data_IF_796051105647
#
_entry.id   IF_796051105647
#
_cell.length_a   1.000
_cell.length_b   1.000
_cell.length_c   1.000
_cell.angle_alpha   90.00
_cell.angle_beta   90.00
_cell.angle_gamma   90.00
#
_symmetry.space_group_name_H-M   'P 1'
#
loop_
_entity.id
_entity.type
_entity.pdbx_description
1 polymer ?
#
# COMPACT_ATOMS: atom_id res chain seq x y z
N UNK A 1 13.66 -16.37 5.73
CA UNK A 1 11.99 -17.16 4.88
C UNK A 1 10.87 -16.92 6.00
N UNK A 2 11.45 -17.06 7.28
CA UNK A 2 10.31 -16.43 8.03
C UNK A 2 10.12 -15.26 8.15
N UNK A 3 11.06 -14.29 8.44
CA UNK A 3 10.51 -12.82 7.91
C UNK A 3 9.22 -12.84 6.68
N UNK A 4 9.41 -13.18 5.18
CA UNK A 4 8.40 -13.49 4.50
C UNK A 4 7.32 -14.22 4.79
N UNK A 5 7.24 -15.46 5.82
CA UNK A 5 6.17 -15.83 5.43
C UNK A 5 5.23 -15.01 6.61
N UNK A 6 5.61 -14.12 7.63
CA UNK A 6 4.99 -13.36 8.67
C UNK A 6 4.63 -12.21 7.82
N UNK A 7 5.18 -11.56 6.79
CA UNK A 7 4.66 -10.76 6.00
C UNK A 7 3.16 -11.12 5.29
N UNK A 8 3.48 -12.46 4.53
CA UNK A 8 2.61 -12.93 3.46
C UNK A 8 1.19 -13.25 4.28
N UNK A 9 1.34 -13.84 5.97
CA UNK A 9 0.43 -14.32 6.78
C UNK A 9 -0.22 -13.20 6.86
N UNK A 10 0.42 -12.05 7.42
CA UNK A 10 -0.22 -10.58 7.69
C UNK A 10 -1.38 -10.06 6.43
N UNK A 11 -0.49 -10.09 5.46
CA UNK A 11 -1.54 -9.72 4.13
C UNK A 11 -2.82 -10.84 4.00
N UNK A 12 -2.42 -11.72 4.23
CA UNK A 12 -3.33 -12.57 3.82
C UNK A 12 -4.73 -12.57 4.78
N UNK A 13 -4.43 -12.57 6.78
CA UNK A 13 -4.91 -11.86 7.73
C UNK A 13 -5.93 -10.83 7.39
N UNK A 14 -5.30 -9.05 6.56
CA UNK A 14 -6.81 -8.95 6.50
C UNK A 14 -7.30 -8.71 5.17
N UNK A 15 -9.05 -8.09 5.27
CA UNK A 15 -9.69 -8.49 4.70
C UNK A 15 -10.12 -7.26 4.19
N UNK A 16 -9.55 -7.07 2.73
CA UNK A 16 -9.76 -5.89 1.58
C UNK A 16 -10.90 -5.35 1.48
N UNK A 17 -12.20 -6.82 1.08
CA UNK A 17 -13.17 -6.37 1.24
C UNK A 17 -14.30 -5.83 1.97
N UNK A 18 -13.83 -6.04 3.00
CA UNK A 18 -14.18 -5.54 4.61
C UNK A 18 -13.79 -3.82 4.46
N UNK A 19 -12.24 -3.52 4.18
CA UNK A 19 -12.11 -2.61 4.41
C UNK A 19 -12.80 -1.50 3.10
N UNK A 20 -13.01 -2.02 1.67
CA UNK A 20 -13.55 -1.49 1.00
C UNK A 20 -14.94 -1.24 0.96
N UNK A 21 -15.86 -2.17 1.94
CA UNK A 21 -17.06 -1.89 2.33
C UNK A 21 -17.59 -0.95 3.49
N UNK A 22 -17.06 -1.47 4.12
CA UNK A 22 -17.08 -0.63 5.51
C UNK A 22 -15.98 0.99 5.79
N UNK A 23 -15.17 0.97 5.54
CA UNK A 23 -13.74 2.30 5.48
C UNK A 23 -14.22 3.01 4.34
N UNK A 24 -14.12 2.31 3.38
CA UNK A 24 -13.96 3.04 2.32
C UNK A 24 -15.30 3.14 1.27
N UNK A 25 -16.70 2.96 2.08
CA UNK A 25 -17.73 3.19 1.14
C UNK A 25 -18.29 2.79 0.00
N UNK A 26 -17.03 1.44 -0.96
CA UNK A 26 -17.52 1.13 -2.15
C UNK A 26 -16.31 2.35 -2.75
N UNK A 27 -15.91 2.93 -2.18
CA UNK A 27 -15.16 3.99 -3.30
C UNK A 27 -13.53 3.49 -3.20
N UNK A 28 -13.28 1.78 -3.73
CA UNK A 28 -11.96 2.15 -3.76
C UNK A 28 -12.37 0.25 -4.96
N UNK A 29 -10.99 0.08 -5.37
CA UNK A 29 -10.74 -1.36 -6.19
C UNK A 29 -9.57 -2.34 -5.05
N UNK A 30 -9.65 -3.04 -5.03
CA UNK A 30 -8.70 -4.02 -4.97
C UNK A 30 -7.43 -3.75 -5.18
N UNK A 31 -6.55 -4.08 -4.90
CA UNK A 31 -5.65 -3.13 -5.14
C UNK A 31 -4.54 -4.95 -5.54
N UNK A 32 -4.31 -5.33 -7.05
CA UNK A 32 -3.56 -5.95 -7.47
C UNK A 32 -2.34 -6.39 -7.71
N UNK A 33 -1.78 -4.91 -7.79
CA UNK A 33 -0.40 -4.72 -8.35
C UNK A 33 -0.09 -2.96 -7.88
N UNK A 34 1.04 -2.73 -7.93
CA UNK A 34 1.73 -1.77 -7.87
C UNK A 34 1.48 -0.95 -8.55
N UNK A 35 1.16 -1.22 -9.80
CA UNK A 35 0.76 0.15 -11.35
C UNK A 35 -0.46 0.04 -11.10
N UNK A 36 -1.19 1.62 -10.97
CA UNK A 36 -2.59 0.92 -10.85
C UNK A 36 -3.40 0.85 -11.92
N UNK A 37 -4.91 1.26 -12.22
CA UNK A 37 -5.29 0.96 -13.35
C UNK A 37 -5.05 2.26 -14.04
N UNK A 38 -4.96 2.08 -15.55
CA UNK A 38 -4.84 3.37 -16.70
C UNK A 38 -3.76 3.76 -16.19
N UNK A 39 -2.73 3.34 -16.03
CA UNK A 39 -1.59 3.75 -16.24
C UNK A 39 -0.82 3.11 -17.34
N UNK A 40 0.07 3.77 -17.67
CA UNK A 40 1.46 2.54 -18.50
C UNK A 40 1.82 1.39 -18.07
N UNK A 41 1.92 0.25 -18.43
CA UNK A 41 2.38 -0.59 -17.58
C UNK A 41 1.38 -1.75 -16.30
N UNK A 42 0.75 -1.10 -16.13
CA UNK A 42 -0.85 -1.70 -15.37
C UNK A 42 -0.91 -3.15 -16.52
N UNK A 43 -1.04 -4.54 -15.66
CA UNK A 43 -1.09 -5.85 -16.40
C UNK A 43 -2.90 -6.19 -15.95
N UNK A 44 -3.63 -5.98 -17.04
CA UNK A 44 -5.04 -6.05 -16.47
C UNK A 44 -4.93 -8.04 -15.97
N UNK A 45 -4.16 -8.82 -16.68
CA UNK A 45 -3.82 -10.02 -15.72
C UNK A 45 -3.71 -10.48 -15.06
N UNK A 46 -2.95 -9.68 -14.18
CA UNK A 46 -2.12 -9.97 -12.95
C UNK A 46 -2.87 -9.56 -12.07
N UNK A 47 -2.75 -11.33 -10.86
CA UNK A 47 -3.76 -10.74 -9.55
C UNK A 47 -2.48 -10.95 -8.74
N UNK A 48 -1.58 -10.22 -8.12
CA UNK A 48 -1.00 -10.18 -7.10
C UNK A 48 -1.63 -10.19 -5.63
N UNK A 49 -2.58 -9.95 -5.98
CA UNK A 49 -3.48 -9.54 -4.48
C UNK A 49 -3.46 -10.31 -3.24
N UNK A 50 -2.91 -10.31 -2.06
CA UNK A 50 -2.89 -11.48 -0.93
C UNK A 50 -4.29 -11.83 -0.28
N UNK A 51 -5.20 -12.14 -1.38
CA UNK A 51 -6.15 -12.70 -1.02
C UNK A 51 -6.59 -13.21 0.52
N UNK A 52 -7.95 -12.72 1.34
CA UNK A 52 -8.10 -12.73 2.63
C UNK A 52 -8.29 -14.75 2.95
N UNK A 53 -7.27 -15.14 3.80
CA UNK A 53 -7.49 -16.34 4.36
C UNK A 53 -6.39 -16.33 5.09
N UNK A 54 -7.55 -16.15 6.50
CA UNK A 54 -6.76 -16.72 7.97
C UNK A 54 -6.86 -17.76 8.25
N UNK A 55 -7.44 -18.98 7.77
CA UNK A 55 -6.37 -20.38 8.35
C UNK A 55 -5.60 -20.76 7.37
N UNK A 56 -5.01 -20.48 6.25
CA UNK A 56 -4.13 -20.59 5.72
C UNK A 56 -3.19 -19.57 6.33
N UNK A 57 -3.29 -18.30 6.69
CA UNK A 57 -2.29 -17.69 7.18
C UNK A 57 -1.83 -17.98 8.72
N UNK A 58 -3.00 -18.29 9.46
CA UNK A 58 -2.21 -18.93 10.86
C UNK A 58 -1.52 -20.56 10.14
N UNK A 59 -2.11 -21.27 9.63
CA UNK A 59 -1.01 -22.53 9.23
C UNK A 59 0.33 -21.80 8.87
N UNK A 60 0.90 -21.08 7.73
CA UNK A 60 1.65 -20.52 7.57
C UNK A 60 2.81 -20.28 8.51
N UNK A 61 1.73 -19.27 9.59
CA UNK A 61 2.76 -18.97 10.83
C UNK A 61 3.30 -20.10 11.40
N UNK A 62 3.03 -21.31 11.54
CA UNK A 62 2.84 -22.46 12.25
C UNK A 62 4.07 -23.37 11.91
N UNK A 63 3.67 -23.52 10.80
CA UNK A 63 4.82 -23.63 9.67
C UNK A 63 5.67 -23.02 9.99
N UNK A 64 6.54 -21.90 9.98
CA UNK A 64 7.65 -21.02 10.38
C UNK A 64 7.78 -20.66 11.51
N UNK A 65 7.49 -21.24 12.71
CA UNK A 65 7.31 -21.83 14.08
C UNK A 65 7.02 -20.08 14.63
N UNK A 66 6.56 -19.70 14.34
CA UNK A 66 5.44 -17.99 14.69
C UNK A 66 4.35 -18.98 15.83
N UNK A 67 4.43 -19.65 16.82
CA UNK A 67 3.45 -20.00 17.89
C UNK A 67 3.24 -19.85 19.29
N UNK A 68 2.33 -19.64 19.94
CA UNK A 68 2.11 -19.51 21.10
C UNK A 68 3.30 -20.63 22.19
N UNK A 69 4.31 -19.98 22.78
CA UNK A 69 5.29 -20.97 23.05
C UNK A 69 5.09 -21.02 24.61
N UNK A 70 4.72 -19.91 25.25
CA UNK A 70 4.37 -19.44 26.58
C UNK A 70 2.97 -19.82 27.59
N UNK A 71 2.44 -19.77 26.70
CA UNK A 71 0.50 -19.93 26.73
C UNK A 71 -0.01 -18.92 27.19
N UNK A 72 0.35 -17.27 27.03
CA UNK A 72 -0.34 -16.20 26.78
C UNK A 72 -1.26 -16.05 25.66
N UNK A 73 -2.04 -16.85 24.72
CA UNK A 73 -2.64 -16.82 24.20
C UNK A 73 -2.13 -15.80 22.47
N UNK A 74 -1.28 -15.75 22.56
CA UNK A 74 -0.42 -14.69 21.70
C UNK A 74 0.56 -15.94 20.94
N UNK A 75 1.16 -15.50 19.52
CA UNK A 75 2.63 -15.84 18.80
C UNK A 75 3.62 -15.15 19.49
N UNK A 76 4.42 -16.01 19.41
CA UNK A 76 6.17 -15.81 19.54
C UNK A 76 7.04 -15.58 18.63
N UNK A 77 7.86 -15.44 18.17
CA UNK A 77 9.04 -15.43 17.33
C UNK A 77 9.12 -16.46 17.34
N UNK A 78 9.99 -17.21 16.31
CA UNK A 78 10.40 -18.51 15.79
C UNK A 78 11.56 -18.86 16.87
N UNK A 79 12.41 -17.98 17.63
CA UNK A 79 13.30 -18.07 19.08
C UNK A 79 12.43 -18.13 20.19
N UNK A 80 11.40 -18.06 20.07
CA UNK A 80 10.62 -18.26 21.93
C UNK A 80 10.31 -16.54 22.37
N UNK A 81 10.85 -15.29 21.84
CA UNK A 81 10.90 -14.11 22.99
C UNK A 81 9.07 -13.87 22.19
N UNK A 82 8.51 -13.22 22.57
CA UNK A 82 7.67 -12.72 22.93
C UNK A 82 7.52 -11.54 21.63
N UNK A 83 6.25 -11.35 20.74
CA UNK A 83 5.91 -10.78 19.79
C UNK A 83 5.29 -9.84 20.21
N UNK A 84 5.60 -8.58 19.47
CA UNK A 84 4.61 -7.27 19.57
C UNK A 84 4.50 -6.86 18.21
N UNK A 85 3.80 -6.61 17.17
CA UNK A 85 3.76 -5.50 15.99
C UNK A 85 3.75 -4.25 16.19
N UNK A 86 4.43 -3.36 16.13
CA UNK A 86 4.14 -1.86 16.04
C UNK A 86 3.83 -1.60 14.69
N UNK A 87 2.74 -0.76 14.90
CA UNK A 87 2.08 -0.05 13.37
C UNK A 87 2.20 1.24 13.66
N UNK A 88 2.35 1.77 12.99
CA UNK A 88 2.28 2.91 12.76
C UNK A 88 1.40 3.75 12.40
N UNK A 89 0.54 5.35 12.80
CA UNK A 89 -0.71 5.43 11.99
C UNK A 89 -0.97 6.79 12.32
N UNK A 90 -1.47 7.34 11.82
CA UNK A 90 -1.59 8.86 11.32
C UNK A 90 -3.04 9.37 12.59
N UNK A 91 -2.95 10.46 13.08
CA UNK A 91 -3.62 11.19 14.30
C UNK A 91 -5.23 11.38 13.23
N UNK A 92 -5.59 10.78 12.30
CA UNK A 92 -6.88 11.39 11.68
C UNK A 92 -8.29 10.06 11.97
N UNK A 93 -9.61 10.59 11.81
CA UNK A 93 -10.83 9.78 11.74
C UNK A 93 -10.84 8.19 10.87
N UNK A 94 -9.89 8.78 9.92
CA UNK A 94 -10.08 7.48 9.00
C UNK A 94 -9.01 6.82 9.31
N UNK A 95 -7.79 7.04 9.75
CA UNK A 95 -6.58 6.12 10.20
C UNK A 95 -7.53 5.38 11.67
N UNK A 96 -8.24 5.62 12.12
CA UNK A 96 -8.62 4.98 13.54
C UNK A 96 -9.33 3.66 12.68
N UNK A 97 -10.59 4.09 11.74
CA UNK A 97 -11.11 3.25 11.31
C UNK A 97 -10.18 1.97 10.61
N UNK A 98 -9.35 2.22 10.00
CA UNK A 98 -7.97 1.38 9.33
C UNK A 98 -7.62 0.21 10.09
N UNK A 99 -7.34 1.31 11.71
CA UNK A 99 -6.56 0.80 12.41
C UNK A 99 -7.06 -0.34 13.61
N UNK A 100 -8.57 -0.39 13.21
CA UNK A 100 -9.52 -0.64 14.65
C UNK A 100 -9.57 -2.17 13.18
N UNK A 101 -9.53 -2.36 11.76
CA UNK A 101 -9.42 -3.21 10.93
C UNK A 101 -8.06 -4.38 11.01
N UNK A 102 -7.07 -3.55 11.11
CA UNK A 102 -6.12 -3.95 11.54
C UNK A 102 -5.61 -4.37 12.78
N UNK A 103 -6.60 -4.40 14.05
CA UNK A 103 -6.31 -4.87 14.98
C UNK A 103 -7.06 -6.22 15.08
N UNK A 104 -8.50 -6.29 14.60
CA UNK A 104 -9.21 -7.30 14.49
C UNK A 104 -8.66 -8.39 13.98
N UNK A 105 -8.18 -8.39 12.54
CA UNK A 105 -7.23 -9.11 11.72
C UNK A 105 -6.48 -9.87 12.63
N UNK A 106 -5.13 -9.03 13.32
CA UNK A 106 -3.89 -9.41 14.13
C UNK A 106 -4.20 -10.41 15.09
N UNK A 107 -5.36 -9.72 15.77
CA UNK A 107 -5.98 -10.30 17.08
C UNK A 107 -6.77 -11.60 16.47
N UNK A 108 -6.78 -11.76 15.36
CA UNK A 108 -7.69 -12.98 14.56
C UNK A 108 -6.37 -14.04 14.18
N UNK A 109 -5.18 -13.72 13.99
CA UNK A 109 -4.24 -13.76 13.87
C UNK A 109 -2.98 -14.68 15.30
N UNK A 110 -3.49 -13.86 15.81
CA UNK A 110 -2.83 -14.13 17.04
C UNK A 110 -1.58 -13.36 17.27
N UNK A 111 -1.44 -12.25 16.52
CA UNK A 111 -0.36 -11.34 16.93
C UNK A 111 -0.65 -10.29 17.73
N UNK A 112 -0.08 -9.51 18.80
CA UNK A 112 -0.31 -8.89 19.63
C UNK A 112 0.13 -7.57 19.14
N UNK A 113 -0.67 -6.20 18.88
CA UNK A 113 -0.23 -5.06 18.02
C UNK A 113 -0.41 -3.87 19.16
N UNK A 114 0.72 -3.16 18.87
CA UNK A 114 0.72 -1.61 19.89
C UNK A 114 0.93 -0.48 18.68
N UNK A 115 -0.43 0.49 18.37
CA UNK A 115 -0.05 1.21 17.53
C UNK A 115 0.33 2.86 17.94
N UNK A 116 1.43 2.99 17.06
CA UNK A 116 2.29 4.60 17.55
C UNK A 116 1.52 5.17 16.87
N UNK A 117 0.95 6.11 17.41
CA UNK A 117 -0.05 7.44 16.88
C UNK A 117 1.01 8.80 16.68
N UNK A 118 1.08 9.32 15.57
CA UNK A 118 2.16 10.61 15.82
C UNK A 118 1.55 11.23 14.10
N UNK A 119 1.72 12.58 14.11
CA UNK A 119 1.64 13.16 12.77
C UNK A 119 2.56 12.85 11.88
N UNK A 120 2.29 12.68 10.51
CA UNK A 120 2.59 11.87 9.04
C UNK A 120 4.01 12.70 8.99
N UNK A 121 3.98 14.33 9.20
CA UNK A 121 5.30 14.34 9.42
C UNK A 121 6.95 13.63 10.02
N UNK A 122 5.91 13.33 11.20
CA UNK A 122 7.09 12.44 12.21
C UNK A 122 7.33 11.26 11.63
N UNK A 123 6.00 10.18 11.43
CA UNK A 123 6.18 9.02 10.80
C UNK A 123 7.25 9.09 9.87
N UNK A 124 6.72 10.46 8.40
CA UNK A 124 8.10 10.14 7.46
C UNK A 124 9.11 10.53 8.09
N UNK A 125 9.56 10.82 9.20
CA UNK A 125 10.93 11.47 9.53
C UNK A 125 11.55 9.92 10.21
N UNK A 126 10.86 9.12 11.00
CA UNK A 126 11.09 7.84 11.69
C UNK A 126 11.14 6.68 10.22
N UNK A 127 10.27 6.87 9.35
CA UNK A 127 10.56 6.05 8.69
C UNK A 127 11.66 5.53 7.53
N UNK A 128 11.97 7.13 7.05
CA UNK A 128 13.34 7.51 6.38
C UNK A 128 14.52 6.81 7.73
N UNK A 129 14.32 7.11 8.67
CA UNK A 129 15.54 6.15 9.89
C UNK A 129 15.46 5.10 10.05
N UNK A 130 14.23 4.40 9.31
CA UNK A 130 14.28 3.05 9.75
C UNK A 130 13.78 2.13 10.72
N UNK A 131 13.31 3.32 11.77
CA UNK A 131 12.42 3.15 13.10
C UNK A 131 11.12 2.64 12.75
N UNK A 132 10.09 2.33 11.75
CA UNK A 132 9.13 1.73 12.20
C UNK A 132 8.86 0.36 11.35
N UNK A 133 8.25 -0.34 11.84
CA UNK A 133 8.15 -1.84 11.57
C UNK A 133 6.73 -2.24 10.83
N UNK A 134 5.94 -1.35 10.54
CA UNK A 134 4.43 -1.15 9.77
C UNK A 134 4.05 0.06 10.01
N UNK A 135 3.79 0.10 8.49
CA UNK A 135 3.10 1.74 8.68
C UNK A 135 2.58 1.87 7.20
N UNK A 136 1.22 2.74 7.05
CA UNK A 136 0.19 1.92 5.88
C UNK A 136 0.27 3.73 5.42
N UNK A 137 0.42 3.70 3.58
CA UNK A 137 0.82 4.79 3.01
C UNK A 137 -0.13 4.52 1.96
N UNK A 138 -0.37 5.60 1.55
CA UNK A 138 -1.21 5.66 -0.05
C UNK A 138 0.32 6.75 -1.24
N UNK A 139 0.06 6.35 -2.04
CA UNK A 139 1.00 6.60 -3.27
C UNK A 139 -0.06 7.10 -4.41
N UNK A 140 0.46 8.22 -4.92
CA UNK A 140 -0.29 8.72 -6.24
C UNK A 140 0.74 8.79 -7.08
N UNK A 141 0.33 8.33 -8.69
CA UNK A 141 1.24 8.64 -9.59
C UNK A 141 0.99 9.83 -9.96
N UNK A 142 2.68 10.33 -10.70
CA UNK A 142 2.79 11.72 -10.97
C UNK A 142 2.95 11.92 -12.39
N UNK A 143 2.62 10.52 -12.99
CA UNK A 143 2.76 10.94 -14.78
C UNK A 143 1.96 9.50 -15.31
N UNK A 144 1.62 9.49 -16.42
CA UNK A 144 1.15 8.39 -17.29
C UNK A 144 1.87 7.22 -17.13
N UNK A 145 3.25 7.13 -17.25
CA UNK A 145 4.15 6.08 -17.26
C UNK A 145 4.28 5.41 -15.84
N UNK A 146 3.38 4.38 -15.42
CA UNK A 146 3.40 3.13 -14.11
C UNK A 146 4.83 3.10 -13.56
N UNK A 147 6.28 3.04 -14.58
CA UNK A 147 7.10 2.24 -13.89
C UNK A 147 8.02 2.87 -13.06
N UNK A 148 7.56 4.09 -12.67
CA UNK A 148 8.04 4.89 -11.45
C UNK A 148 7.84 4.30 -10.12
N UNK A 149 6.79 3.73 -9.63
CA UNK A 149 6.48 3.32 -8.52
C UNK A 149 7.23 2.32 -8.27
N UNK A 150 8.06 1.63 -9.35
CA UNK A 150 8.81 0.25 -8.92
C UNK A 150 10.07 0.27 -8.61
N UNK A 151 10.71 2.34 -8.17
CA UNK A 151 11.58 2.35 -7.50
C UNK A 151 10.90 2.69 -5.93
N UNK A 152 10.11 2.44 -5.52
CA UNK A 152 9.75 2.83 -4.11
C UNK A 152 9.99 1.63 -3.33
N UNK A 153 10.23 0.28 -4.40
CA UNK A 153 11.27 -0.76 -3.43
C UNK A 153 12.30 -1.17 -4.22
N UNK A 154 13.00 -0.26 -4.74
CA UNK A 154 14.44 -0.48 -5.41
C UNK A 154 15.43 -0.40 -4.28
N UNK A 155 16.20 -1.21 -4.14
CA UNK A 155 17.21 -1.30 -3.22
C UNK A 155 18.08 -0.18 -2.90
N UNK A 156 18.99 0.30 -3.70
CA UNK A 156 19.74 1.72 -3.59
C UNK A 156 18.83 3.30 -2.99
N UNK A 157 17.46 2.92 -2.88
CA UNK A 157 16.56 4.02 -2.49
C UNK A 157 16.28 3.86 -1.10
N UNK A 158 16.96 3.07 0.11
CA UNK A 158 16.31 2.67 1.06
C UNK A 158 16.30 3.48 1.82
N UNK A 159 15.55 4.34 2.86
CA UNK A 159 15.22 5.43 3.39
C UNK A 159 15.32 6.71 2.49
N UNK A 160 14.88 6.80 1.34
CA UNK A 160 14.67 7.82 0.48
C UNK A 160 13.28 7.83 -0.05
N UNK A 161 12.63 6.78 -1.16
CA UNK A 161 11.99 6.63 -1.55
C UNK A 161 11.29 4.92 -1.36
N UNK A 162 12.27 4.04 -1.37
CA UNK A 162 12.39 2.79 -0.49
C UNK A 162 12.22 2.75 0.80
N UNK A 163 10.38 2.86 1.57
CA UNK A 163 10.48 3.32 2.90
C UNK A 163 10.49 1.48 3.71
N UNK A 164 10.11 0.84 2.51
CA UNK A 164 10.01 -0.97 3.05
C UNK A 164 11.92 -0.85 3.10
N UNK A 165 12.41 -0.51 3.12
CA UNK A 165 13.83 -0.88 2.97
C UNK A 165 13.98 -2.22 2.07
N UNK A 166 13.11 -3.01 1.43
CA UNK A 166 13.25 -4.23 0.59
C UNK A 166 14.49 -4.35 -0.42
N UNK A 167 15.33 -5.01 -0.31
CA UNK A 167 16.96 -4.83 -0.94
C UNK A 167 16.90 -6.14 -1.46
N UNK A 168 16.31 -6.62 -3.09
CA UNK A 168 16.50 -8.04 -3.31
C UNK A 168 17.46 -7.96 -4.47
N UNK A 169 18.25 -8.41 -4.67
CA UNK A 169 19.30 -8.15 -6.25
C UNK A 169 18.80 -8.36 -7.33
N UNK A 170 17.68 -9.16 -7.26
CA UNK A 170 16.89 -9.87 -8.63
C UNK A 170 16.17 -8.60 -9.05
N UNK A 171 15.31 -8.27 -8.18
CA UNK A 171 14.74 -6.91 -8.20
C UNK A 171 15.15 -5.83 -8.41
N UNK A 172 16.59 -5.28 -8.04
CA UNK A 172 17.20 -4.31 -8.32
C UNK A 172 17.89 -4.56 -9.73
N UNK A 173 17.97 -5.54 -10.08
CA UNK A 173 18.49 -6.06 -11.51
C UNK A 173 17.20 -5.62 -12.72
N UNK A 174 16.46 -6.23 -12.15
CA UNK A 174 14.85 -5.56 -13.27
C UNK A 174 14.57 -4.36 -13.31
N UNK A 175 14.83 -3.50 -12.22
CA UNK A 175 14.95 -2.41 -12.31
C UNK A 175 15.68 -1.59 -12.91
N UNK A 176 16.98 -1.96 -13.02
CA UNK A 176 17.90 -1.38 -13.67
C UNK A 176 17.51 -1.38 -15.07
N UNK A 177 17.24 -2.60 -15.57
CA UNK A 177 17.11 -3.07 -16.72
C UNK A 177 15.55 -2.01 -17.35
N UNK A 178 14.68 -2.26 -16.47
CA UNK A 178 13.17 -1.61 -17.16
C UNK A 178 13.57 -0.60 -17.28
N UNK A 179 14.20 0.95 -16.27
CA UNK A 179 14.33 2.26 -16.11
C UNK A 179 15.23 1.90 -17.56
N UNK A 180 15.53 2.03 -18.03
CA UNK A 180 16.81 2.20 -19.59
C UNK A 180 15.35 1.61 -20.95
N UNK A 181 14.51 1.15 -20.69
CA UNK A 181 13.62 0.23 -21.38
C UNK A 181 12.30 1.60 -22.18
N UNK A 182 12.03 1.87 -23.15
CA UNK A 182 11.23 2.77 -24.15
C UNK A 182 9.66 2.19 -22.90
N UNK A 183 8.53 2.80 -22.68
CA UNK A 183 7.70 2.19 -22.66
C UNK A 183 7.12 1.35 -23.29
N UNK A 184 6.33 -0.19 -23.36
CA UNK A 184 6.02 -1.11 -24.35
C UNK A 184 6.64 -2.78 -23.92
N UNK A 185 6.30 -3.72 -24.82
CA UNK A 185 5.88 -4.71 -24.45
C UNK A 185 7.16 -5.83 -23.39
N UNK A 186 8.29 -5.02 -23.87
CA UNK A 186 9.44 -5.37 -23.25
C UNK A 186 9.76 -5.54 -21.63
N UNK A 187 9.41 -3.29 -21.42
CA UNK A 187 8.91 -3.10 -20.20
C UNK A 187 8.25 -3.47 -19.42
N UNK A 188 7.16 -4.07 -20.12
CA UNK A 188 5.77 -4.63 -19.26
C UNK A 188 5.88 -6.42 -18.62
N UNK A 189 6.86 -6.74 -19.84
CA UNK A 189 7.51 -8.26 -19.04
C UNK A 189 8.43 -8.05 -17.89
N UNK A 190 9.56 -6.67 -17.78
CA UNK A 190 10.23 -6.12 -16.45
C UNK A 190 8.93 -6.28 -15.52
N UNK A 191 8.16 -5.45 -15.57
CA UNK A 191 6.88 -5.29 -14.80
C UNK A 191 6.57 -6.50 -14.12
N UNK A 192 6.18 -7.33 -15.24
CA UNK A 192 5.65 -8.47 -14.22
C UNK A 192 6.40 -9.52 -13.25
N UNK A 193 7.50 -9.56 -14.05
CA UNK A 193 8.46 -9.86 -13.11
C UNK A 193 8.91 -9.18 -11.75
N UNK A 194 8.81 -8.21 -11.68
CA UNK A 194 8.72 -7.23 -10.48
C UNK A 194 7.58 -7.41 -9.67
N UNK A 195 6.32 -7.19 -10.40
CA UNK A 195 5.45 -7.65 -9.46
C UNK A 195 4.95 -9.17 -8.78
N UNK A 196 5.69 -9.97 -9.80
CA UNK A 196 5.49 -11.63 -9.30
C UNK A 196 6.47 -11.48 -7.96
N UNK A 197 7.96 -11.08 -8.01
CA UNK A 197 8.68 -10.83 -6.84
C UNK A 197 8.23 -10.04 -5.68
N UNK A 198 7.66 -8.79 -5.47
CA UNK A 198 6.06 -8.69 -4.55
C UNK A 198 5.57 -9.41 -4.05
N UNK A 199 4.78 -9.68 -5.08
CA UNK A 199 3.84 -11.01 -4.37
C UNK A 199 4.50 -12.03 -3.32
N UNK A 200 5.90 -12.69 -4.05
CA UNK A 200 6.29 -13.60 -3.44
C UNK A 200 6.62 -13.19 -2.20
N UNK A 201 7.32 -12.04 -2.22
CA UNK A 201 8.45 -11.71 -1.07
C UNK A 201 7.39 -10.51 0.15
N UNK A 202 6.02 -10.24 -0.51
CA UNK A 202 5.04 -9.80 0.24
C UNK A 202 6.17 -8.12 1.27
N UNK A 203 7.05 -7.38 0.66
CA UNK A 203 7.35 -6.33 1.18
C UNK A 203 6.47 -5.12 1.41
N UNK A 204 5.16 -4.91 0.44
CA UNK A 204 4.15 -4.49 0.83
C UNK A 204 2.64 -5.19 0.86
N UNK A 205 1.79 -4.73 1.67
CA UNK A 205 0.22 -5.68 1.64
C UNK A 205 -0.27 -4.42 0.38
N UNK A 206 -0.53 -5.11 -1.01
CA UNK A 206 -1.07 -4.42 -1.79
C UNK A 206 -2.75 -3.95 -1.49
N UNK A 207 -3.38 -2.74 -0.71
CA UNK A 207 -4.91 -2.78 -0.41
C UNK A 207 -6.11 -2.76 -1.17
N UNK A 208 -5.82 -1.16 -1.52
CA UNK A 208 -6.92 -0.73 -2.42
C UNK A 208 -6.49 0.42 -3.25
N UNK A 209 -7.08 0.33 -4.70
CA UNK A 209 -7.13 1.81 -5.61
C UNK A 209 -8.36 2.54 -4.81
N UNK A 210 -7.64 3.71 -4.68
CA UNK A 210 -8.91 4.58 -4.28
C UNK A 210 -9.87 5.25 -5.75
N UNK A 211 -10.84 5.29 -5.82
CA UNK A 211 -11.18 6.14 -6.34
C UNK A 211 -11.63 7.66 -5.74
N UNK A 212 -11.34 8.38 -6.51
CA UNK A 212 -11.55 9.53 -6.24
C UNK A 212 -12.60 10.37 -7.08
N UNK A 213 -13.58 11.14 -6.02
CA UNK A 213 -14.58 11.88 -6.74
C UNK A 213 -14.60 13.51 -6.78
N UNK A 214 -14.59 14.16 -7.37
CA UNK A 214 -14.59 15.57 -8.01
C UNK A 214 -15.75 16.41 -7.85
N UNK A 215 -16.26 16.78 -7.35
CA UNK A 215 -17.44 17.86 -7.24
C UNK A 215 -16.88 18.98 -7.87
N UNK A 216 -18.09 19.44 -8.85
CA UNK A 216 -17.31 21.17 -9.49
C UNK A 216 -18.56 21.79 -9.33
N UNK A 217 -18.95 22.77 -8.79
CA UNK A 217 -19.62 23.54 -8.89
C UNK A 217 -19.71 24.65 -10.43
N UNK A 218 -21.26 24.73 -10.71
CA UNK A 218 -21.86 24.73 -11.82
C UNK A 218 -21.14 26.45 -12.50
N UNK A 219 -20.51 26.98 -11.47
CA UNK A 219 -19.69 27.95 -11.70
C UNK A 219 -18.61 28.27 -12.14
N UNK A 220 -17.68 27.23 -11.48
CA UNK A 220 -16.03 27.00 -11.94
C UNK A 220 -16.35 26.62 -13.36
N UNK A 221 -15.46 27.72 -13.99
CA UNK A 221 -15.30 28.04 -15.72
C UNK A 221 -13.84 27.32 -15.66
N UNK A 222 -13.99 26.29 -16.92
CA UNK A 222 -12.18 26.05 -17.09
C UNK A 222 -11.85 24.65 -16.52
N UNK A 223 -12.94 24.46 -15.62
CA UNK A 223 -12.44 23.13 -15.42
C UNK A 223 -11.94 21.97 -16.03
N UNK A 224 -11.06 21.24 -16.03
CA UNK A 224 -11.00 20.20 -16.74
C UNK A 224 -10.30 18.91 -16.08
N UNK A 225 -10.77 18.43 -15.58
CA UNK A 225 -10.68 16.84 -14.99
C UNK A 225 -8.77 16.28 -15.48
N UNK A 226 -7.24 16.30 -14.92
CA UNK A 226 -6.42 15.97 -14.82
C UNK A 226 -5.46 15.39 -13.61
N UNK A 227 -5.29 13.85 -13.75
CA UNK A 227 -4.77 13.00 -12.53
C UNK A 227 -3.36 13.50 -12.16
N UNK A 228 -2.99 14.15 -13.60
CA UNK A 228 -1.29 14.69 -13.17
C UNK A 228 -1.05 15.54 -13.28
N UNK A 229 -2.10 16.85 -13.20
CA UNK A 229 -1.72 18.23 -13.21
C UNK A 229 -1.68 18.54 -11.58
N UNK A 230 -1.43 19.12 -10.97
CA UNK A 230 -1.82 19.34 -9.73
C UNK A 230 -2.24 20.71 -9.62
N UNK A 231 -1.46 21.63 -10.91
CA UNK A 231 -1.25 22.90 -10.96
C UNK A 231 -2.89 23.08 -11.96
N UNK A 232 -3.38 22.46 -12.03
CA UNK A 232 -5.12 22.48 -13.02
C UNK A 232 -5.69 24.04 -12.12
N UNK A 233 -5.58 24.21 -11.46
CA UNK A 233 -6.52 25.70 -10.73
C UNK A 233 -6.09 27.02 -11.70
N UNK A 234 -4.48 26.82 -12.12
CA UNK A 234 -4.31 27.96 -12.87
C UNK A 234 -5.13 28.20 -13.92
N UNK A 235 -6.27 27.59 -14.63
CA UNK A 235 -6.77 27.53 -15.76
C UNK A 235 -8.23 27.67 -15.47
N UNK A 236 -8.89 27.86 -13.96
CA UNK A 236 -9.68 27.45 -13.76
C UNK A 236 -10.45 29.18 -13.15
N UNK A 237 -11.19 29.49 -13.90
CA UNK A 237 -12.01 30.68 -13.09
C UNK A 237 -13.89 30.68 -12.93
N UNK A 238 -13.69 31.64 -12.17
CA UNK A 238 -15.47 32.08 -11.89
C UNK A 238 -16.35 32.82 -12.66
N UNK A 239 -17.42 32.21 -12.95
CA UNK A 239 -18.81 33.08 -13.73
C UNK A 239 -19.50 33.31 -12.68
N UNK A 240 -19.16 34.67 -12.17
CA UNK A 240 -19.76 35.25 -11.45
C UNK A 240 -21.23 35.63 -11.22
N UNK A 241 -22.10 35.58 -12.76
CA UNK A 241 -23.66 35.74 -13.22
C UNK A 241 -23.71 34.18 -12.72
N UNK A 242 -23.36 33.20 -12.90
CA UNK A 242 -23.87 32.07 -12.71
C UNK A 242 -23.91 31.68 -11.17
N UNK A 243 -22.70 32.63 -10.49
CA UNK A 243 -22.60 32.25 -9.07
C UNK A 243 -23.83 33.11 -8.44
N UNK A 244 -24.09 34.15 -8.32
CA UNK A 244 -25.14 34.84 -8.08
C UNK A 244 -26.50 34.34 -7.96
N UNK A 245 -26.49 33.45 -9.53
CA UNK A 245 -28.00 32.98 -9.81
C UNK A 245 -28.03 31.59 -8.93
N UNK A 246 -27.11 31.08 -8.75
CA UNK A 246 -27.59 29.46 -7.95
C UNK A 246 -27.36 29.79 -6.14
N UNK A 247 -27.54 31.01 -5.83
CA UNK A 247 -27.68 31.93 -4.45
C UNK A 247 -29.58 31.72 -4.03
#
# INVERSE_FOLDING_TARGET
KEKVALRRAISMAYNTDEEIRVVRQGQALPATQMIAPNLIGHDPTFDGHAKFDLPAAKALLDRFGYVDKDGDGWRDLPDGKPFTLQIASSISAFDRQLDELWKKSLTALGIRTDFVKQKFPDLLKQARAGQLQMWGLANTAGSPPGFGVMGLLYGPNAGLSNLARFNLPEFNQLYEKGRRLPDGPERNRVIRQMSELVSVYAPWKLQAYRMENVLVQPWLVGYKHSPFNPNAWRYWDIDLARRAAAR
#
